data_IF_642880249253
#
_entry.id   IF_642880249253
#
_cell.length_a   1.000
_cell.length_b   1.000
_cell.length_c   1.000
_cell.angle_alpha   90.00
_cell.angle_beta   90.00
_cell.angle_gamma   90.00
#
_symmetry.space_group_name_H-M   'P 1'
#
loop_
_entity.id
_entity.type
_entity.pdbx_description
1 polymer ?
#
# COMPACT_ATOMS: atom_id res chain seq x y z
N UNK A 1 -2.97 -8.00 26.24
CA UNK A 1 -1.96 -7.50 26.06
C UNK A 1 -0.45 -8.62 26.25
N UNK A 2 -1.01 -8.83 27.38
CA UNK A 2 0.16 -10.26 27.81
C UNK A 2 0.47 -11.30 26.76
N UNK A 3 -0.22 -11.49 25.34
CA UNK A 3 -0.20 -13.04 24.88
C UNK A 3 0.43 -12.73 23.70
N UNK A 4 0.20 -11.22 23.19
CA UNK A 4 1.40 -11.02 21.46
C UNK A 4 2.84 -10.69 22.55
N UNK A 5 3.35 -10.36 22.96
CA UNK A 5 4.51 -10.04 23.92
C UNK A 5 5.39 -11.57 23.80
N UNK A 6 4.65 -12.44 24.25
CA UNK A 6 5.23 -13.60 23.74
C UNK A 6 5.29 -14.17 23.02
N UNK A 7 5.06 -14.22 21.87
CA UNK A 7 4.94 -14.38 20.22
C UNK A 7 5.62 -13.92 19.55
N UNK A 8 6.11 -12.66 19.83
CA UNK A 8 7.01 -11.93 19.06
C UNK A 8 7.63 -11.33 20.17
N UNK A 9 9.26 -11.67 20.33
CA UNK A 9 10.34 -11.07 21.14
C UNK A 9 10.47 -9.89 20.84
N UNK A 10 10.33 -8.72 21.65
CA UNK A 10 11.16 -7.86 20.88
C UNK A 10 12.73 -7.72 20.49
N UNK A 11 13.21 -8.71 20.74
CA UNK A 11 14.94 -8.83 20.02
C UNK A 11 14.53 -9.66 18.63
N UNK A 12 13.63 -9.70 18.32
CA UNK A 12 13.87 -10.78 17.04
C UNK A 12 13.39 -9.97 16.02
N UNK A 13 13.59 -9.70 14.88
CA UNK A 13 13.48 -8.41 13.69
C UNK A 13 12.86 -9.15 13.07
N UNK A 14 11.76 -8.85 12.06
CA UNK A 14 10.94 -8.61 10.60
C UNK A 14 10.86 -7.45 10.38
N UNK A 15 10.22 -8.29 8.67
CA UNK A 15 10.22 -7.34 7.79
C UNK A 15 9.00 -7.38 6.94
N UNK A 16 8.50 -6.64 6.05
CA UNK A 16 6.82 -6.70 5.60
C UNK A 16 7.17 -6.74 4.40
N UNK A 17 6.40 -7.62 3.75
CA UNK A 17 6.26 -7.51 1.90
C UNK A 17 5.31 -7.84 1.55
N UNK A 18 4.99 -6.31 0.50
CA UNK A 18 3.67 -6.55 -0.03
C UNK A 18 3.86 -6.79 -1.39
N UNK A 19 3.38 -8.16 -2.00
CA UNK A 19 3.64 -8.76 -3.23
C UNK A 19 2.61 -7.89 -4.18
N UNK A 20 3.22 -8.22 -5.48
CA UNK A 20 2.62 -7.39 -6.53
C UNK A 20 1.50 -8.13 -7.13
N UNK A 21 0.34 -7.22 -7.22
CA UNK A 21 -1.40 -7.73 -7.18
C UNK A 21 -1.87 -6.85 -8.19
N UNK A 22 -1.42 -5.98 -8.54
CA UNK A 22 -2.11 -5.22 -9.87
C UNK A 22 -3.38 -4.50 -9.34
N UNK A 23 -4.44 -4.40 -9.81
CA UNK A 23 -5.70 -4.20 -9.38
C UNK A 23 -6.46 -4.61 -7.93
N UNK A 24 -5.82 -5.46 -7.71
CA UNK A 24 -5.99 -6.34 -5.82
C UNK A 24 -5.55 -5.81 -5.05
N UNK A 25 -4.40 -4.01 -5.62
CA UNK A 25 -4.21 -3.60 -4.17
C UNK A 25 -4.86 -3.14 -3.30
N UNK A 26 -6.03 -2.95 -3.02
CA UNK A 26 -7.25 -2.87 -2.27
C UNK A 26 -6.89 -3.69 -1.03
N UNK A 27 -6.60 -5.18 -1.59
CA UNK A 27 -6.57 -6.36 -0.26
C UNK A 27 -5.41 -5.79 0.23
N UNK A 28 -4.23 -5.32 -0.18
CA UNK A 28 -3.02 -5.29 0.43
C UNK A 28 -3.19 -3.55 1.44
N UNK A 29 -4.06 -2.63 0.85
CA UNK A 29 -4.29 -1.61 1.74
C UNK A 29 -4.74 -1.98 2.62
N UNK A 30 -6.18 -2.64 2.45
CA UNK A 30 -6.78 -3.68 3.53
C UNK A 30 -6.13 -4.49 5.09
N UNK A 31 -5.03 -5.10 4.40
CA UNK A 31 -4.11 -5.86 5.42
C UNK A 31 -3.19 -4.68 6.22
N UNK A 32 -3.25 -3.55 5.46
CA UNK A 32 -2.15 -2.69 6.29
C UNK A 32 -3.11 -2.24 6.96
N UNK A 33 -4.36 -1.53 6.81
CA UNK A 33 -4.79 -0.99 8.11
C UNK A 33 -5.61 -1.72 9.14
N UNK A 34 -5.87 -2.71 8.70
CA UNK A 34 -5.93 -3.97 9.84
C UNK A 34 -4.38 -4.39 10.90
N UNK A 35 -3.40 -4.19 10.35
CA UNK A 35 -2.50 -4.25 11.06
C UNK A 35 -2.17 -2.80 11.84
N UNK A 36 -2.08 -1.54 11.51
CA UNK A 36 -1.97 -0.43 12.06
C UNK A 36 -3.20 -0.09 13.21
N UNK A 37 -4.55 -1.13 12.86
CA UNK A 37 -5.45 -0.95 14.19
C UNK A 37 -5.28 -1.47 15.14
N UNK A 38 -4.93 -2.79 14.61
CA UNK A 38 -5.44 -4.13 15.99
C UNK A 38 -3.95 -4.38 16.27
N UNK A 39 -2.36 -4.17 15.11
CA UNK A 39 -1.02 -4.80 15.80
C UNK A 39 -0.32 -3.74 15.27
N UNK A 40 -0.27 -2.47 15.70
CA UNK A 40 0.65 -1.44 15.56
C UNK A 40 2.36 -1.26 15.29
N UNK A 41 2.20 -2.45 16.36
CA UNK A 41 3.74 -2.91 16.89
C UNK A 41 4.41 -3.63 15.63
N UNK A 42 3.62 -4.28 15.07
CA UNK A 42 4.11 -4.95 14.27
C UNK A 42 4.84 -4.21 13.11
N UNK A 43 4.20 -3.08 12.60
CA UNK A 43 4.51 -2.07 11.51
C UNK A 43 5.34 -0.98 12.37
N UNK A 44 5.69 -0.49 13.67
CA UNK A 44 6.31 -0.03 13.87
C UNK A 44 7.93 -0.71 14.46
N UNK A 45 7.79 -1.80 14.44
CA UNK A 45 8.85 -2.59 15.27
C UNK A 45 9.44 -3.34 13.95
N UNK A 46 8.89 -3.18 12.45
CA UNK A 46 9.69 -3.77 11.02
C UNK A 46 11.05 -3.03 10.81
N UNK A 47 11.73 -4.29 10.49
CA UNK A 47 12.94 -3.32 10.38
C UNK A 47 13.17 -3.11 8.90
N UNK A 48 12.34 -3.67 7.69
CA UNK A 48 12.22 -3.02 6.24
C UNK A 48 10.37 -3.22 6.27
N UNK A 49 10.35 -2.84 5.25
CA UNK A 49 9.13 -2.31 4.11
C UNK A 49 8.98 -2.53 2.77
N UNK A 50 8.74 -3.84 2.35
CA UNK A 50 8.86 -4.16 0.63
C UNK A 50 7.72 -4.05 -0.30
N UNK A 51 7.82 -3.44 -1.11
CA UNK A 51 6.62 -3.82 -2.13
C UNK A 51 7.15 -4.10 -3.47
N UNK A 52 6.48 -4.81 -4.71
CA UNK A 52 6.49 -4.36 -5.78
C UNK A 52 4.84 -4.45 -6.42
N UNK A 53 4.80 -3.54 -6.88
CA UNK A 53 3.95 -3.11 -8.36
C UNK A 53 2.60 -2.10 -6.86
N UNK A 54 1.55 -2.57 -7.21
CA UNK A 54 0.55 -2.54 -6.59
C UNK A 54 0.86 -2.52 -5.02
N UNK A 55 1.71 -3.54 -4.20
CA UNK A 55 1.96 -3.60 -3.22
C UNK A 55 3.27 -2.83 -2.72
N UNK A 56 3.95 -2.59 -3.79
CA UNK A 56 4.66 -0.91 -3.15
C UNK A 56 4.25 0.56 -3.38
N UNK A 57 3.09 0.76 -3.71
CA UNK A 57 1.98 1.51 -3.39
C UNK A 57 1.51 1.46 -1.68
N UNK A 58 1.41 0.41 -1.41
CA UNK A 58 0.87 0.09 -0.26
C UNK A 58 1.61 0.39 0.63
N UNK A 59 2.91 -0.73 0.31
CA UNK A 59 4.40 -0.14 1.22
C UNK A 59 4.67 1.30 1.32
N UNK A 60 4.99 2.01 0.41
CA UNK A 60 4.91 3.53 0.87
C UNK A 60 3.63 4.16 1.50
N UNK A 61 2.46 4.39 1.15
CA UNK A 61 1.81 4.71 2.18
C UNK A 61 1.77 4.18 3.56
N UNK A 62 2.13 2.87 3.81
CA UNK A 62 2.26 2.51 5.21
C UNK A 62 3.68 3.25 5.69
N UNK A 63 4.33 3.57 5.63
CA UNK A 63 5.95 3.96 5.86
C UNK A 63 5.63 5.21 5.71
N UNK A 64 5.07 5.92 4.62
CA UNK A 64 5.00 7.83 4.79
C UNK A 64 4.06 8.12 5.53
N UNK A 65 3.29 7.09 6.28
CA UNK A 65 2.17 7.33 7.32
C UNK A 65 1.01 8.37 6.38
N UNK A 66 1.15 8.06 4.70
CA UNK A 66 0.11 8.52 4.56
C UNK A 66 -1.87 7.86 4.12
N UNK A 67 -2.35 8.50 4.02
CA UNK A 67 -3.54 7.82 4.31
C UNK A 67 -4.18 6.77 3.34
N UNK A 68 -3.90 5.35 3.95
CA UNK A 68 -3.98 4.28 3.95
C UNK A 68 -5.54 4.12 3.10
N UNK A 69 -6.75 5.07 3.35
CA UNK A 69 -7.91 4.82 2.85
C UNK A 69 -8.07 5.74 1.64
N UNK A 70 -7.18 6.65 1.07
CA UNK A 70 -6.79 7.43 -0.32
C UNK A 70 -6.22 6.37 -0.75
N UNK A 71 -5.27 5.94 -0.27
CA UNK A 71 -4.45 4.51 -1.45
C UNK A 71 -5.70 4.26 -1.66
N UNK A 72 -6.12 3.11 -0.87
CA UNK A 72 -7.03 2.31 -1.64
C UNK A 72 -8.42 2.66 -2.17
N UNK A 73 -8.88 4.38 -2.17
CA UNK A 73 -9.60 5.07 -2.91
C UNK A 73 -8.80 4.86 -4.51
N UNK A 74 -7.64 5.13 -4.17
CA UNK A 74 -6.83 5.20 -5.73
C UNK A 74 -6.69 4.21 -6.42
N UNK A 75 -6.87 3.21 -5.86
CA UNK A 75 -6.34 1.64 -6.23
C UNK A 75 -7.92 1.01 -7.27
N UNK A 76 -8.79 1.53 -6.49
CA UNK A 76 -10.41 1.45 -6.98
C UNK A 76 -10.93 2.39 -7.95
N UNK A 77 -9.85 3.32 -7.99
CA UNK A 77 -9.79 4.42 -9.28
C UNK A 77 -9.47 3.89 -10.24
N UNK A 78 -8.11 3.46 -10.47
CA UNK A 78 -7.65 3.05 -11.36
C UNK A 78 -7.94 1.92 -11.48
N UNK A 79 -8.89 0.88 -10.94
CA UNK A 79 -8.92 -0.50 -11.52
C UNK A 79 -10.77 -0.38 -12.03
N UNK A 80 -11.81 1.12 -11.53
CA UNK A 80 -12.79 1.44 -12.93
C UNK A 80 -12.50 2.24 -13.93
N UNK A 81 -11.50 3.03 -14.53
CA UNK A 81 -10.81 3.46 -15.15
C UNK A 81 -10.18 2.15 -16.18
N UNK A 82 -9.63 1.74 -15.89
CA UNK A 82 -9.32 0.03 -16.35
C UNK A 82 -10.13 -0.83 -16.87
N UNK A 83 -11.28 -1.03 -16.41
CA UNK A 83 -12.55 -1.28 -16.95
C UNK A 83 -13.46 -0.49 -17.44
N UNK A 84 -13.14 0.50 -17.54
CA UNK A 84 -14.27 1.50 -18.71
C UNK A 84 -14.66 1.71 -19.66
N UNK A 85 -13.81 0.91 -20.63
CA UNK A 85 -13.86 0.90 -22.17
C UNK A 85 -13.61 -0.79 -22.31
N UNK A 86 -14.28 -0.94 -23.90
CA UNK A 86 -14.18 -2.51 -24.58
C UNK A 86 -13.33 -3.28 -24.29
N UNK A 87 -11.96 -2.13 -24.58
CA UNK A 87 -10.18 -2.59 -24.55
C UNK A 87 -9.81 -2.86 -23.29
N UNK A 88 -10.74 -2.91 -22.10
CA UNK A 88 -9.85 -2.24 -20.64
C UNK A 88 -8.75 -1.49 -20.85
N UNK A 89 -7.66 -2.27 -19.90
CA UNK A 89 -6.51 -1.65 -19.83
C UNK A 89 -5.46 -1.62 -21.03
N UNK A 90 -6.20 -1.96 -21.91
CA UNK A 90 -5.59 -1.90 -23.36
C UNK A 90 -6.16 -1.03 -24.59
N UNK A 91 -6.76 0.19 -23.73
CA UNK A 91 -7.23 1.08 -24.65
C UNK A 91 -6.36 1.41 -24.57
N UNK A 92 -6.06 2.71 -25.97
CA UNK A 92 -4.88 3.86 -25.96
C UNK A 92 -5.26 5.00 -25.04
N UNK A 93 -6.21 5.23 -24.28
CA UNK A 93 -6.69 6.13 -23.52
C UNK A 93 -6.63 5.87 -21.74
N UNK A 94 -6.20 4.79 -21.83
CA UNK A 94 -5.53 4.54 -20.52
C UNK A 94 -4.38 4.26 -20.36
N UNK A 95 -3.84 5.23 -19.40
CA UNK A 95 -2.62 5.74 -19.06
C UNK A 95 -2.23 5.07 -17.77
N UNK A 96 -2.17 4.14 -17.44
CA UNK A 96 -1.61 3.41 -15.87
C UNK A 96 -0.79 4.80 -15.50
N UNK A 97 0.61 4.78 -15.75
CA UNK A 97 1.65 5.66 -15.01
C UNK A 97 1.05 7.12 -14.66
N UNK A 98 0.47 7.79 -15.95
CA UNK A 98 0.01 9.20 -15.10
C UNK A 98 -1.48 9.03 -14.06
N UNK A 99 -2.27 7.81 -14.01
CA UNK A 99 -3.44 8.24 -13.28
C UNK A 99 -2.17 7.37 -11.49
N UNK A 100 -1.29 6.81 -11.50
CA UNK A 100 -0.69 6.09 -10.67
C UNK A 100 0.56 7.71 -10.40
N UNK A 101 0.74 8.49 -10.84
CA UNK A 101 1.70 9.76 -10.97
C UNK A 101 0.22 11.03 -9.97
N UNK A 102 -0.53 10.65 -10.64
CA UNK A 102 -1.63 11.73 -9.78
C UNK A 102 -2.05 11.48 -8.51
N UNK A 103 -2.34 10.17 -8.15
CA UNK A 103 -2.35 9.22 -7.02
C UNK A 103 -1.05 9.72 -6.18
N UNK A 104 -0.63 9.88 -6.56
CA UNK A 104 0.95 9.71 -5.78
C UNK A 104 1.31 10.93 -5.04
N UNK A 105 1.07 11.57 -6.15
CA UNK A 105 1.11 13.23 -5.53
C UNK A 105 0.10 13.93 -5.12
N UNK A 106 -0.74 13.01 -4.74
CA UNK A 106 -2.02 14.02 -3.99
C UNK A 106 -1.69 12.86 -2.00
N UNK A 107 -1.26 11.79 -2.45
CA UNK A 107 -1.26 11.15 -1.17
C UNK A 107 0.25 10.66 -0.09
N UNK A 108 1.48 10.75 -0.91
CA UNK A 108 2.50 10.73 -0.92
C UNK A 108 3.21 12.22 -0.38
N UNK A 109 3.71 12.47 0.73
CA UNK A 109 4.06 13.86 1.39
C UNK A 109 5.18 14.45 0.12
N UNK A 110 5.85 15.45 -0.01
CA UNK A 110 6.30 15.69 -1.08
C UNK A 110 8.03 15.37 -0.48
N UNK A 111 8.62 14.93 0.77
CA UNK A 111 9.76 14.51 1.39
C UNK A 111 9.50 12.75 1.24
N UNK A 112 8.44 12.19 0.69
CA UNK A 112 8.46 10.91 1.51
C UNK A 112 9.44 10.00 0.29
N UNK A 113 10.09 10.31 -0.32
CA UNK A 113 11.82 9.75 -0.51
C UNK A 113 12.65 9.58 0.71
N UNK A 114 12.40 10.43 1.41
CA UNK A 114 13.45 10.23 2.51
C UNK A 114 13.12 9.81 3.73
N UNK A 115 11.99 9.22 3.61
CA UNK A 115 11.67 8.24 4.71
C UNK A 115 12.19 7.06 4.74
#
# INVERSE_FOLDING_TARGET
QRGAEAMFPLDSTWNISFAGCGFLGVYHVGVASCLQEHAPFLVANAKKVYGASAGALTATALVSGACLGEAGASIIRVSKEARKRFLGPLHPSFNLVKTIRMSLSKVVPENGHEV
#
